data_IF_472798286240
#
_entry.id   IF_472798286240
#
_cell.length_a   1.000
_cell.length_b   1.000
_cell.length_c   1.000
_cell.angle_alpha   90.00
_cell.angle_beta   90.00
_cell.angle_gamma   90.00
#
_symmetry.space_group_name_H-M   'P 1'
#
loop_
_entity.id
_entity.type
_entity.pdbx_description
1 polymer ?
#
# COMPACT_ATOMS: atom_id res chain seq x y z
N UNK A 1 11.98 -7.21 3.69
CA UNK A 1 10.29 -7.86 3.86
C UNK A 1 9.74 -6.75 4.62
N UNK A 2 8.92 -6.72 4.03
CA UNK A 2 7.76 -6.32 5.23
C UNK A 2 6.73 -6.42 6.06
N UNK A 3 6.61 -5.92 7.25
CA UNK A 3 6.09 -6.43 8.52
C UNK A 3 4.80 -5.42 9.13
N UNK A 4 3.83 -5.95 9.74
CA UNK A 4 3.03 -4.93 10.41
C UNK A 4 3.48 -4.60 11.89
N UNK A 5 4.55 -5.11 12.19
CA UNK A 5 4.91 -4.62 13.72
C UNK A 5 6.38 -4.08 13.61
N UNK A 6 6.53 -3.26 14.20
CA UNK A 6 7.35 -2.11 14.35
C UNK A 6 8.46 -2.81 14.63
N UNK A 7 9.74 -2.84 13.89
CA UNK A 7 10.95 -3.55 14.07
C UNK A 7 11.75 -3.11 15.25
N UNK A 8 12.20 -1.89 15.43
CA UNK A 8 12.83 -1.50 16.13
C UNK A 8 12.34 0.21 17.03
N UNK A 9 11.85 0.09 18.47
CA UNK A 9 11.38 1.43 19.11
C UNK A 9 9.93 1.24 19.07
N UNK A 10 9.37 2.68 18.54
CA UNK A 10 7.82 2.39 18.21
C UNK A 10 7.63 3.07 17.01
N UNK A 11 6.42 3.53 16.88
CA UNK A 11 5.49 3.65 15.66
C UNK A 11 6.10 5.04 15.46
N UNK A 12 5.73 5.78 16.44
CA UNK A 12 6.46 7.16 16.34
C UNK A 12 7.74 7.94 15.91
N UNK A 13 8.90 7.03 15.93
CA UNK A 13 10.24 6.86 16.10
C UNK A 13 10.59 7.12 14.54
N UNK A 14 9.35 6.76 13.66
CA UNK A 14 9.65 6.68 12.04
C UNK A 14 9.35 8.13 11.52
N UNK A 15 10.19 9.27 12.06
CA UNK A 15 9.75 10.47 11.62
C UNK A 15 10.66 11.06 10.07
N UNK A 16 11.63 10.54 9.85
CA UNK A 16 12.24 11.17 9.17
C UNK A 16 12.23 10.88 7.80
N UNK A 17 11.64 11.69 7.00
CA UNK A 17 10.61 11.61 5.36
C UNK A 17 12.30 11.01 5.00
N UNK A 18 11.86 10.12 4.06
CA UNK A 18 13.18 9.81 2.96
C UNK A 18 13.03 10.37 1.09
N UNK A 19 11.50 9.59 1.05
CA UNK A 19 11.43 9.57 -0.23
C UNK A 19 9.98 8.95 -0.29
N UNK A 20 9.15 9.40 -1.32
CA UNK A 20 7.82 9.29 -1.99
C UNK A 20 7.77 8.08 -3.00
N UNK A 21 7.11 6.97 -3.38
CA UNK A 21 7.22 6.41 -4.56
C UNK A 21 5.80 6.19 -5.33
N UNK A 22 5.57 6.79 -5.95
CA UNK A 22 4.27 6.27 -6.70
C UNK A 22 4.27 5.12 -8.16
N UNK A 23 3.03 4.32 -7.94
CA UNK A 23 3.04 3.32 -9.28
C UNK A 23 1.53 3.37 -9.31
N UNK A 24 1.27 2.52 -10.53
CA UNK A 24 0.33 2.13 -10.97
C UNK A 24 0.20 0.28 -10.88
N UNK A 25 -0.78 0.43 -10.62
CA UNK A 25 -1.58 -0.86 -10.96
C UNK A 25 -2.38 -1.18 -12.20
N UNK A 26 -2.48 -1.98 -13.73
CA UNK A 26 -2.98 -1.89 -14.39
C UNK A 26 -3.40 -3.05 -14.26
N UNK A 27 -4.66 -3.39 -14.36
CA UNK A 27 -5.61 -4.55 -14.50
C UNK A 27 -6.00 -4.83 -15.23
N UNK A 28 -6.50 -6.15 -16.28
CA UNK A 28 -7.28 -6.15 -17.49
C UNK A 28 -8.58 -6.29 -17.19
N UNK A 29 -9.04 -6.18 -16.18
CA UNK A 29 -10.38 -6.30 -16.18
C UNK A 29 -11.22 -4.96 -15.05
N UNK A 30 -12.35 -4.54 -14.58
CA UNK A 30 -12.65 -3.53 -13.78
C UNK A 30 -12.38 -4.40 -12.72
N UNK A 31 -11.86 -3.31 -11.51
CA UNK A 31 -11.44 -3.55 -10.21
C UNK A 31 -12.61 -4.32 -9.17
N UNK A 32 -14.01 -3.73 -9.50
CA UNK A 32 -15.25 -4.61 -8.97
C UNK A 32 -15.48 -5.99 -9.36
N UNK A 33 -14.97 -6.23 -10.27
CA UNK A 33 -14.95 -7.60 -10.72
C UNK A 33 -13.99 -8.64 -9.94
N UNK A 34 -13.19 -8.32 -9.53
CA UNK A 34 -12.39 -9.19 -8.89
C UNK A 34 -12.47 -9.29 -7.53
N UNK A 35 -12.23 -10.80 -6.91
CA UNK A 35 -12.01 -11.01 -5.55
C UNK A 35 -10.92 -10.32 -4.81
N UNK A 36 -11.17 -10.26 -3.03
CA UNK A 36 -10.13 -10.18 -2.55
C UNK A 36 -8.99 -10.85 -2.98
N UNK A 37 -9.05 -12.07 -3.21
CA UNK A 37 -7.87 -12.93 -3.04
C UNK A 37 -7.11 -12.57 -4.68
N UNK A 38 -7.84 -12.40 -5.25
CA UNK A 38 -6.78 -12.19 -7.03
C UNK A 38 -6.59 -10.65 -6.53
N UNK A 39 -7.18 -9.57 -6.37
CA UNK A 39 -6.83 -8.55 -6.32
C UNK A 39 -5.64 -8.24 -5.24
N UNK A 40 -5.64 -9.04 -4.38
CA UNK A 40 -4.34 -9.69 -3.25
C UNK A 40 -3.44 -9.77 -4.27
N UNK A 41 -3.05 -11.18 -5.16
CA UNK A 41 -2.09 -11.74 -5.24
C UNK A 41 -1.76 -10.75 -6.84
N UNK A 42 -2.65 -10.15 -7.33
CA UNK A 42 -1.56 -8.11 -7.78
C UNK A 42 -0.89 -7.63 -7.27
N UNK A 43 -1.48 -7.55 -6.18
CA UNK A 43 -0.84 -6.31 -5.37
C UNK A 43 0.35 -7.01 -4.76
N UNK A 44 0.40 -8.55 -4.36
CA UNK A 44 1.17 -8.86 -3.85
C UNK A 44 2.79 -8.88 -4.96
N UNK A 45 2.40 -9.59 -5.92
CA UNK A 45 3.18 -9.59 -7.34
C UNK A 45 3.96 -7.99 -7.67
N UNK A 46 2.92 -6.92 -7.37
CA UNK A 46 3.55 -5.81 -7.71
C UNK A 46 4.41 -5.32 -6.73
N UNK A 47 4.22 -5.51 -5.88
CA UNK A 47 4.94 -5.33 -4.76
C UNK A 47 5.54 -6.39 -3.79
N UNK A 48 6.02 -7.21 -4.68
CA UNK A 48 6.92 -8.45 -3.70
C UNK A 48 7.11 -8.49 -2.66
N UNK A 49 7.72 -7.54 -1.95
CA UNK A 49 7.76 -7.40 -0.79
C UNK A 49 6.44 -7.55 0.23
N UNK A 50 5.49 -7.26 -0.33
CA UNK A 50 3.91 -6.95 0.55
C UNK A 50 3.80 -9.18 0.73
N UNK A 51 3.45 -9.30 2.27
CA UNK A 51 3.19 -10.62 2.37
C UNK A 51 1.56 -10.47 2.26
N UNK A 52 1.09 -11.63 1.03
CA UNK A 52 -0.23 -12.18 0.46
C UNK A 52 -0.98 -11.93 1.12
N UNK A 53 -1.34 -12.60 2.99
CA UNK A 53 -2.07 -12.31 3.36
C UNK A 53 -2.13 -10.85 3.56
N UNK A 54 -1.70 -10.22 3.79
CA UNK A 54 -1.83 -8.58 4.01
C UNK A 54 -2.36 -7.73 3.08
N UNK A 55 -1.84 -8.37 1.73
CA UNK A 55 -2.06 -7.83 0.24
C UNK A 55 -3.86 -8.30 0.20
N UNK A 56 -4.30 -9.73 0.80
CA UNK A 56 -5.66 -9.79 0.34
C UNK A 56 -6.44 -9.36 1.03
N UNK A 57 -6.09 -8.58 2.61
CA UNK A 57 -6.63 -7.50 3.43
C UNK A 57 -6.58 -6.23 2.98
N UNK A 58 -6.38 -5.44 2.12
CA UNK A 58 -5.68 -4.43 1.74
C UNK A 58 -6.76 -4.69 0.17
N UNK A 59 -6.98 -5.38 -0.56
CA UNK A 59 -7.64 -5.71 -1.58
C UNK A 59 -9.02 -6.14 -0.77
N UNK A 60 -9.50 -6.33 0.30
CA UNK A 60 -10.90 -6.58 0.85
C UNK A 60 -11.29 -5.23 1.35
N UNK A 61 -10.39 -4.07 1.63
CA UNK A 61 -10.75 -2.71 2.24
C UNK A 61 -10.96 -1.85 0.59
N UNK A 62 -10.05 -2.39 -0.37
CA UNK A 62 -10.66 -1.40 -1.30
C UNK A 62 -11.66 -1.72 -2.28
N UNK A 63 -11.94 -3.03 -2.15
CA UNK A 63 -13.60 -3.39 -3.08
C UNK A 63 -14.64 -3.41 -1.99
N UNK A 64 -14.37 -3.09 -0.70
CA UNK A 64 -15.54 -2.43 0.19
C UNK A 64 -15.98 -0.88 0.53
N UNK A 65 -14.65 -0.41 0.17
CA UNK A 65 -14.71 0.95 -0.34
C UNK A 65 -15.47 1.44 -2.35
N UNK A 66 -14.70 0.59 -2.71
CA UNK A 66 -15.61 0.81 -3.67
C UNK A 66 -16.53 1.57 -4.46
N UNK A 67 -18.24 0.91 -3.78
CA UNK A 67 -19.30 1.05 -3.73
C UNK A 67 -19.40 2.66 -3.71
N UNK A 68 -18.48 3.33 -2.80
CA UNK A 68 -19.28 4.91 -2.81
C UNK A 68 -18.40 5.45 -3.34
N UNK A 69 -17.75 4.95 -4.48
CA UNK A 69 -17.05 5.77 -5.85
C UNK A 69 -17.55 5.70 -6.75
N UNK A 70 -17.17 6.74 -7.54
CA UNK A 70 -17.69 6.72 -9.12
C UNK A 70 -16.81 5.56 -9.83
N UNK A 71 -16.13 4.57 -9.22
CA UNK A 71 -14.84 4.49 -9.86
C UNK A 71 -14.76 2.34 -10.08
N UNK A 72 -16.24 2.38 -9.70
CA UNK A 72 -16.63 0.87 -10.24
C UNK A 72 -15.60 0.16 -11.39
N UNK A 73 -15.91 1.05 -12.43
CA UNK A 73 -15.44 0.85 -14.01
C UNK A 73 -13.73 0.79 -14.34
N UNK A 74 -13.06 1.21 -13.11
CA UNK A 74 -11.75 1.16 -13.36
C UNK A 74 -10.97 0.13 -13.40
N UNK A 75 -9.76 0.62 -13.98
CA UNK A 75 -8.93 -0.71 -14.66
C UNK A 75 -7.49 -0.24 -14.16
N UNK A 76 -7.27 1.07 -13.08
CA UNK A 76 -6.40 0.97 -12.86
C UNK A 76 -6.24 1.43 -11.12
N UNK A 77 -5.56 0.97 -10.24
CA UNK A 77 -4.91 1.62 -9.09
C UNK A 77 -3.91 1.95 -8.77
N UNK A 78 -4.04 3.76 -8.38
CA UNK A 78 -3.27 3.89 -8.11
C UNK A 78 -2.80 4.23 -6.90
N UNK A 79 -1.40 4.24 -6.73
CA UNK A 79 -0.62 4.21 -4.95
C UNK A 79 0.67 5.01 -4.97
N UNK A 80 0.88 5.23 -3.66
CA UNK A 80 2.03 6.18 -3.08
C UNK A 80 2.42 5.45 -2.02
N UNK A 81 3.88 5.51 -1.85
CA UNK A 81 4.44 4.87 -0.67
C UNK A 81 4.82 5.81 -0.21
N UNK A 82 4.73 6.41 1.10
CA UNK A 82 5.56 7.29 1.57
C UNK A 82 6.69 6.59 2.85
N UNK A 83 7.76 7.16 2.72
CA UNK A 83 9.05 6.40 3.20
C UNK A 83 9.34 7.24 4.25
N UNK A 84 9.65 6.77 5.62
CA UNK A 84 10.26 7.33 6.76
C UNK A 84 10.87 6.64 7.65
N UNK A 85 12.28 6.96 7.62
CA UNK A 85 13.44 6.61 8.80
C UNK A 85 13.23 6.38 9.74
N UNK A 86 13.88 5.70 10.65
CA UNK A 86 13.49 6.05 12.21
C UNK A 86 14.70 7.01 12.81
N UNK A 87 14.15 8.01 13.21
CA UNK A 87 15.28 8.93 13.75
C UNK A 87 16.72 8.75 14.44
N UNK A 88 17.20 7.68 14.96
CA UNK A 88 18.31 8.00 15.52
C UNK A 88 18.86 6.22 14.82
N UNK A 89 18.75 5.57 13.83
CA UNK A 89 19.39 4.43 13.11
C UNK A 89 19.29 4.85 11.76
N UNK A 90 18.92 6.34 11.16
CA UNK A 90 18.92 6.21 9.58
C UNK A 90 17.83 5.34 9.13
N UNK A 91 18.23 4.96 7.44
CA UNK A 91 17.54 4.31 6.73
C UNK A 91 17.60 2.86 6.96
N UNK A 92 17.82 2.24 7.86
CA UNK A 92 18.04 0.86 8.34
C UNK A 92 16.78 0.33 8.63
N UNK A 93 15.95 0.72 9.34
CA UNK A 93 14.81 0.54 9.33
C UNK A 93 13.68 2.14 9.14
N UNK A 94 12.38 1.14 8.09
CA UNK A 94 11.80 2.10 7.75
C UNK A 94 10.49 2.13 8.19
N UNK A 95 9.43 2.89 8.17
CA UNK A 95 8.06 3.00 8.10
C UNK A 95 7.87 3.36 6.66
N UNK A 96 6.68 2.77 6.12
CA UNK A 96 6.13 2.76 4.95
C UNK A 96 4.73 2.86 4.85
N UNK A 97 3.97 3.97 4.38
CA UNK A 97 2.46 4.42 4.23
C UNK A 97 2.64 3.96 2.93
N UNK A 98 1.49 2.76 2.97
CA UNK A 98 1.28 2.84 1.52
C UNK A 98 -0.23 3.21 1.44
N UNK A 99 -0.40 4.41 0.42
CA UNK A 99 -2.17 4.85 0.35
C UNK A 99 -1.84 4.35 -1.11
N UNK A 100 -3.41 4.24 -1.25
CA UNK A 100 -4.28 3.62 -2.42
C UNK A 100 -5.11 4.12 -3.04
N UNK A 101 -5.33 5.00 -4.02
CA UNK A 101 -6.25 5.58 -4.34
C UNK A 101 -7.22 5.10 -6.38
N UNK A 102 -8.51 5.59 -6.25
CA UNK A 102 -8.77 5.42 -7.34
C UNK A 102 -8.51 6.37 -8.55
N UNK A 103 -8.22 7.72 -8.13
CA UNK A 103 -7.69 8.25 -9.52
C UNK A 103 -6.19 8.95 -9.48
N UNK A 104 -5.68 9.34 -10.65
CA UNK A 104 -4.28 9.48 -11.09
C UNK A 104 -3.73 10.86 -10.12
N UNK A 105 -4.67 11.67 -9.40
CA UNK A 105 -4.89 12.51 -8.82
C UNK A 105 -4.23 12.51 -7.24
N UNK A 106 -4.74 11.51 -7.15
CA UNK A 106 -4.14 11.20 -5.42
C UNK A 106 -5.28 11.46 -4.87
N UNK A 107 -6.47 11.66 -5.31
CA UNK A 107 -7.47 12.84 -4.50
C UNK A 107 -8.17 12.09 -4.21
N UNK A 108 -9.17 10.37 -4.52
CA UNK A 108 -10.00 9.57 -4.68
C UNK A 108 -9.18 8.62 -3.28
N UNK A 109 -9.47 8.98 -2.13
CA UNK A 109 -8.63 7.37 -1.51
C UNK A 109 -9.21 6.20 -1.53
N UNK A 110 -8.98 5.22 -1.64
CA UNK A 110 -8.97 4.03 -1.19
C UNK A 110 -9.13 3.03 -0.26
N UNK A 111 -7.63 3.29 0.56
CA UNK A 111 -7.47 2.50 2.05
C UNK A 111 -5.37 2.92 1.76
N UNK A 112 -5.04 2.72 3.43
CA UNK A 112 -3.44 2.86 3.18
C UNK A 112 -3.41 1.58 4.31
N UNK A 113 -2.40 1.21 4.16
CA UNK A 113 -1.87 0.38 5.27
C UNK A 113 -0.37 0.79 5.55
N UNK A 114 0.29 0.86 6.66
CA UNK A 114 1.17 1.34 7.51
C UNK A 114 1.46 -0.36 7.37
N UNK A 115 3.12 -0.19 7.61
CA UNK A 115 3.81 -1.34 6.90
C UNK A 115 5.46 -1.17 7.45
N UNK A 116 6.58 -1.82 8.13
CA UNK A 116 7.57 -1.45 8.28
C UNK A 116 8.69 -2.31 7.78
N UNK A 117 9.72 -1.56 7.04
CA UNK A 117 11.16 -2.56 6.46
C UNK A 117 12.06 -2.28 7.10
N UNK A 118 12.83 -3.52 6.73
CA UNK A 118 13.97 -3.35 7.66
C UNK A 118 15.04 -3.74 6.18
N UNK A 119 16.37 -3.14 5.98
CA UNK A 119 17.29 -3.06 4.92
C UNK A 119 18.59 -2.93 5.42
N UNK A 120 19.21 -3.78 6.26
CA UNK A 120 20.41 -4.20 7.01
C UNK A 120 21.11 -5.34 5.75
#
# INVERSE_FOLDING_TARGET
MYTETCPFGTASDYTNYIDTKTRNIYLEREIATYTSIVLGAIISSVYSSIPQGIAIGIAGKILSNLPGSNYGNLKTLYFKEDIYAHKSVGSIYRKNVLNFYFDSNFTEYATSQVMYSWWG
#
